data_IF_486443469458
#
_entry.id   IF_486443469458
#
_cell.length_a   1.000
_cell.length_b   1.000
_cell.length_c   1.000
_cell.angle_alpha   90.00
_cell.angle_beta   90.00
_cell.angle_gamma   90.00
#
_symmetry.space_group_name_H-M   'P 1'
#
loop_
_entity.id
_entity.type
_entity.pdbx_description
1 polymer ?
#
# COMPACT_ATOMS: atom_id res chain seq x y z
N UNK A 1 -30.97 4.05 2.42
CA UNK A 1 -30.83 6.02 1.94
C UNK A 1 -29.62 6.46 1.43
N UNK A 2 -29.02 7.13 0.45
CA UNK A 2 -28.25 7.02 -0.39
C UNK A 2 -27.12 7.54 0.88
N UNK A 3 -27.38 8.38 1.46
CA UNK A 3 -26.29 8.39 3.09
C UNK A 3 -25.55 7.64 3.58
N UNK A 4 -26.67 6.42 4.01
CA UNK A 4 -26.72 5.24 4.61
C UNK A 4 -25.60 4.32 3.40
N UNK A 5 -25.51 4.31 2.01
CA UNK A 5 -24.09 3.75 1.15
C UNK A 5 -23.12 4.52 1.49
N UNK A 6 -23.02 5.69 1.07
CA UNK A 6 -21.89 6.26 1.13
C UNK A 6 -21.38 6.53 2.70
N UNK A 7 -21.52 6.00 4.27
CA UNK A 7 -21.49 5.79 4.98
C UNK A 7 -20.80 4.51 5.10
N UNK A 8 -21.43 3.14 4.89
CA UNK A 8 -21.24 1.90 5.01
C UNK A 8 -19.95 1.80 4.05
N UNK A 9 -19.75 2.10 2.62
CA UNK A 9 -18.58 2.50 2.09
C UNK A 9 -17.54 2.98 2.42
N UNK A 10 -17.28 4.28 3.03
CA UNK A 10 -16.78 4.89 3.84
C UNK A 10 -16.21 3.68 5.12
N UNK A 11 -16.73 3.28 5.84
CA UNK A 11 -16.36 2.54 6.92
C UNK A 11 -15.74 1.23 6.21
N UNK A 12 -16.12 0.45 5.28
CA UNK A 12 -15.71 -0.82 4.95
C UNK A 12 -14.23 -0.21 4.45
N UNK A 13 -14.18 0.89 3.94
CA UNK A 13 -12.45 1.43 2.99
C UNK A 13 -11.75 1.61 3.89
N UNK A 14 -12.35 1.91 5.19
CA UNK A 14 -11.36 2.45 5.45
C UNK A 14 -10.76 0.78 7.13
N UNK A 15 -11.36 0.22 6.95
CA UNK A 15 -11.28 -0.77 8.26
C UNK A 15 -9.99 -2.07 6.97
N UNK A 16 -10.09 -1.89 5.98
CA UNK A 16 -9.39 -2.51 5.10
C UNK A 16 -8.09 -1.76 4.98
N UNK A 17 -8.09 -0.33 4.94
CA UNK A 17 -6.62 0.64 4.79
C UNK A 17 -6.12 1.12 6.34
N UNK A 18 -6.64 2.28 6.52
CA UNK A 18 -5.76 3.07 7.69
C UNK A 18 -6.48 2.51 9.50
N UNK A 19 -7.43 1.68 9.18
CA UNK A 19 -8.16 1.23 9.98
C UNK A 19 -9.12 2.32 10.73
N UNK A 20 -8.62 3.31 11.34
CA UNK A 20 -9.26 4.51 11.55
C UNK A 20 -8.95 5.93 11.77
N UNK A 21 -9.39 6.82 11.89
CA UNK A 21 -9.06 8.19 11.66
C UNK A 21 -7.74 8.54 13.15
N UNK A 22 -6.96 8.01 13.59
CA UNK A 22 -5.51 8.37 14.32
C UNK A 22 -4.71 7.86 14.11
N UNK A 23 -3.70 8.57 13.53
CA UNK A 23 -2.78 7.96 12.54
C UNK A 23 -1.70 7.59 13.86
N UNK A 24 -2.15 7.89 14.82
CA UNK A 24 -1.26 7.63 16.45
C UNK A 24 -1.39 6.21 16.64
N UNK A 25 -2.34 5.28 16.10
CA UNK A 25 -2.52 4.40 16.72
C UNK A 25 -1.52 2.75 15.80
N UNK A 26 -1.04 3.33 14.75
CA UNK A 26 -0.31 2.59 14.20
C UNK A 26 -0.87 1.63 13.40
N UNK A 27 -2.04 1.66 13.39
CA UNK A 27 -2.98 0.28 12.84
C UNK A 27 -2.87 0.36 11.04
N UNK A 28 -2.21 1.27 10.53
CA UNK A 28 -1.93 1.25 8.90
C UNK A 28 -1.88 -0.17 8.19
N UNK A 29 -2.59 -0.48 7.57
CA UNK A 29 -2.83 -1.99 6.93
C UNK A 29 -3.13 -3.08 7.58
N UNK A 30 -3.24 -3.16 8.93
CA UNK A 30 -3.84 -3.72 10.00
C UNK A 30 -4.98 -5.09 9.57
N UNK A 31 -5.74 -4.73 8.33
CA UNK A 31 -6.44 -5.74 7.88
C UNK A 31 -6.50 -5.69 6.67
N UNK A 32 -5.11 -5.68 6.00
CA UNK A 32 -5.09 -5.53 4.57
C UNK A 32 -5.85 -6.81 3.90
N UNK A 33 -5.82 -6.28 2.31
CA UNK A 33 -6.21 -7.64 1.70
C UNK A 33 -5.56 -7.03 0.32
N UNK A 34 -5.61 -8.66 -0.41
CA UNK A 34 -4.68 -8.31 -1.75
C UNK A 34 -6.03 -8.67 -3.15
N UNK A 35 -7.08 -7.82 -2.85
CA UNK A 35 -8.08 -7.94 -3.92
C UNK A 35 -7.51 -6.87 -4.74
N UNK A 36 -8.01 -7.31 -5.73
CA UNK A 36 -8.16 -6.89 -7.21
C UNK A 36 -8.15 -4.87 -7.07
N UNK A 37 -9.41 -4.88 -6.76
CA UNK A 37 -9.41 -2.95 -6.30
C UNK A 37 -8.55 -2.33 -5.20
N UNK A 38 -7.84 -3.22 -4.18
CA UNK A 38 -7.31 -2.40 -3.67
C UNK A 38 -5.83 -2.09 -3.92
N UNK A 39 -5.28 -3.48 -4.52
CA UNK A 39 -4.30 -3.65 -5.28
C UNK A 39 -3.83 -2.57 -6.77
N UNK A 40 -4.59 -2.35 -7.22
CA UNK A 40 -4.96 -1.02 -7.93
C UNK A 40 -5.30 0.47 -7.21
N UNK A 41 -6.21 0.92 -6.76
CA UNK A 41 -6.57 1.60 -6.55
C UNK A 41 -5.98 2.59 -4.92
N UNK A 42 -5.27 1.39 -4.27
CA UNK A 42 -5.02 1.28 -2.70
C UNK A 42 -3.24 1.23 -3.24
N UNK A 43 -3.43 0.42 -3.20
CA UNK A 43 -1.79 0.19 -2.73
C UNK A 43 -0.89 0.18 -3.76
N UNK A 44 -0.93 0.49 -5.07
CA UNK A 44 -0.16 0.79 -6.23
C UNK A 44 0.12 2.18 -6.51
N UNK A 45 -0.84 2.89 -6.06
CA UNK A 45 -0.99 4.61 -6.42
C UNK A 45 -0.02 5.01 -5.07
N UNK A 46 -0.06 4.15 -3.71
CA UNK A 46 1.32 4.25 -2.48
C UNK A 46 2.83 4.29 -3.01
N UNK A 47 2.76 2.96 -4.14
CA UNK A 47 3.90 3.05 -4.34
C UNK A 47 4.57 3.67 -5.48
N UNK A 48 3.53 4.29 -6.45
CA UNK A 48 4.06 5.49 -7.10
C UNK A 48 4.74 6.95 -6.60
N UNK A 49 3.80 6.88 -5.42
CA UNK A 49 4.12 8.44 -4.76
C UNK A 49 6.24 8.02 -4.09
N UNK A 50 5.71 6.26 -3.30
CA UNK A 50 7.42 6.38 -2.70
C UNK A 50 8.20 6.41 -3.87
N UNK A 51 7.87 5.89 -5.05
CA UNK A 51 9.12 5.98 -5.95
C UNK A 51 9.28 7.27 -6.59
N UNK A 52 8.60 7.97 -6.59
CA UNK A 52 8.56 9.20 -6.96
C UNK A 52 9.33 10.41 -6.15
N UNK A 53 8.86 10.23 -4.70
CA UNK A 53 9.74 10.63 -3.89
C UNK A 53 11.31 10.19 -3.72
N UNK A 54 11.63 9.11 -4.02
CA UNK A 54 13.11 8.00 -3.60
C UNK A 54 13.43 8.95 -4.44
N UNK A 55 13.24 8.78 -6.03
CA UNK A 55 13.79 9.15 -6.90
C UNK A 55 14.46 10.47 -7.18
N UNK A 56 13.83 11.57 -6.88
CA UNK A 56 13.76 13.13 -6.28
C UNK A 56 14.85 12.90 -5.21
N UNK A 57 15.10 12.39 -3.83
CA UNK A 57 16.14 12.31 -3.08
C UNK A 57 17.70 11.66 -3.57
N UNK A 58 16.95 10.70 -4.28
CA UNK A 58 18.31 10.43 -5.02
C UNK A 58 18.84 11.04 -6.42
N UNK A 59 18.49 11.98 -6.87
CA UNK A 59 18.41 12.48 -7.57
C UNK A 59 19.29 14.01 -6.75
N UNK A 60 18.83 14.52 -6.00
CA UNK A 60 19.28 15.48 -5.25
C UNK A 60 20.04 15.34 -4.00
N UNK A 61 20.40 14.09 -3.89
CA UNK A 61 21.21 13.91 -2.83
C UNK A 61 21.41 14.02 -1.32
N UNK A 62 19.92 13.90 -0.95
CA UNK A 62 19.33 13.71 0.41
C UNK A 62 18.60 12.59 1.10
N UNK A 63 18.46 12.38 2.37
CA UNK A 63 17.74 11.09 3.00
C UNK A 63 16.14 11.40 2.50
N UNK A 64 15.64 10.62 2.30
CA UNK A 64 13.99 10.17 2.49
C UNK A 64 13.89 11.22 3.59
N UNK A 65 12.99 11.79 3.45
CA UNK A 65 12.42 12.45 4.73
C UNK A 65 11.04 11.92 4.65
N UNK A 66 10.69 11.05 6.16
CA UNK A 66 9.28 9.96 6.25
C UNK A 66 8.28 11.28 6.45
N UNK A 67 8.63 12.03 7.02
CA UNK A 67 6.99 12.81 7.38
C UNK A 67 6.60 12.98 6.02
N UNK A 68 7.31 13.83 4.97
CA UNK A 68 6.99 14.53 3.91
C UNK A 68 6.07 12.97 3.20
N UNK A 69 6.68 11.97 2.74
CA UNK A 69 5.95 10.85 2.47
C UNK A 69 4.89 10.22 2.77
N UNK A 70 5.00 10.51 3.87
CA UNK A 70 3.62 10.03 4.87
C UNK A 70 2.21 11.33 4.71
N UNK A 71 2.52 12.42 4.60
CA UNK A 71 1.66 13.46 4.51
C UNK A 71 1.30 13.34 3.24
N UNK A 72 1.93 13.25 1.86
CA UNK A 72 1.94 12.80 0.73
C UNK A 72 0.92 11.69 0.09
N UNK A 73 1.62 10.32 1.07
CA UNK A 73 0.76 9.34 1.26
C UNK A 73 -0.80 9.37 1.11
N UNK A 74 -1.07 10.12 2.58
CA UNK A 74 -2.34 10.37 2.77
C UNK A 74 -3.00 11.17 2.44
N UNK A 75 -2.77 11.97 1.50
CA UNK A 75 -3.26 13.46 1.01
C UNK A 75 -3.76 12.95 -0.60
N UNK A 76 -2.57 12.12 -1.36
CA UNK A 76 -2.71 11.83 -2.54
C UNK A 76 -3.16 10.67 -2.82
N UNK A 77 -3.21 9.64 -1.94
CA UNK A 77 -4.06 8.41 -1.80
C UNK A 77 -4.69 8.04 -1.03
N UNK A 78 -4.49 7.61 0.06
CA UNK A 78 -5.23 7.44 1.36
C UNK A 78 -6.79 7.99 1.77
N UNK A 79 -6.23 9.21 1.72
CA UNK A 79 -7.63 10.49 1.87
C UNK A 79 -8.67 10.17 0.54
N UNK A 80 -7.92 10.79 -0.70
CA UNK A 80 -9.11 10.20 -1.82
C UNK A 80 -9.83 8.84 -1.95
N UNK A 81 -8.90 8.09 -1.30
CA UNK A 81 -9.55 6.18 -1.41
C UNK A 81 -10.87 6.33 -0.19
N UNK A 82 -10.78 6.33 1.11
CA UNK A 82 -11.68 6.81 1.55
C UNK A 82 -12.95 7.37 1.53
N UNK A 83 -12.71 8.84 0.93
CA UNK A 83 -13.87 9.80 1.34
C UNK A 83 -14.24 10.49 -0.47
N UNK A 84 -13.12 10.10 -1.16
CA UNK A 84 -13.97 10.94 -2.04
C UNK A 84 -13.95 9.81 -3.37
N UNK A 85 -13.23 8.41 -3.13
CA UNK A 85 -13.85 7.29 -4.35
C UNK A 85 -15.53 6.97 -4.12
N UNK A 86 -16.27 7.24 -5.05
CA UNK A 86 -17.34 6.22 -5.57
C UNK A 86 -17.53 5.34 -6.53
N UNK A 87 -16.32 5.17 -6.91
CA UNK A 87 -16.15 3.92 -7.65
C UNK A 87 -16.77 3.02 -7.16
N UNK A 88 -17.64 1.83 -8.26
CA UNK A 88 -18.46 0.67 -8.30
C UNK A 88 -16.93 -0.51 -8.61
N UNK A 89 -16.98 -1.44 -7.36
CA UNK A 89 -16.04 -2.61 -7.99
C UNK A 89 -16.71 -3.64 -8.28
N UNK A 90 -15.99 -4.55 -9.52
CA UNK A 90 -17.16 -5.41 -10.33
C UNK A 90 -17.28 -6.49 -9.07
N UNK A 91 -18.21 -7.20 -9.29
CA UNK A 91 -18.48 -8.67 -8.19
C UNK A 91 -18.57 -9.84 -8.53
N UNK A 92 -18.52 -9.64 -10.70
CA UNK A 92 -18.13 -10.64 -11.26
C UNK A 92 -16.49 -10.79 -11.66
N UNK A 93 -16.06 -12.47 -11.44
CA UNK A 93 -14.64 -12.25 -11.69
C UNK A 93 -14.61 -12.67 -13.50
N UNK A 94 -13.19 -11.86 -13.84
CA UNK A 94 -12.73 -11.49 -15.02
C UNK A 94 -11.22 -12.21 -15.59
N UNK A 95 -11.08 -12.11 -16.12
CA UNK A 95 -9.69 -13.35 -17.14
C UNK A 95 -9.68 -14.72 -16.72
N UNK A 96 -8.33 -15.54 -16.58
CA UNK A 96 -8.22 -16.48 -16.46
C UNK A 96 -6.99 -16.76 -15.68
N UNK A 97 -7.23 -17.10 -14.67
CA UNK A 97 -6.15 -17.37 -13.50
C UNK A 97 -4.88 -18.38 -14.06
N UNK A 98 -5.16 -19.56 -14.73
CA UNK A 98 -4.07 -20.22 -14.76
C UNK A 98 -3.30 -19.82 -15.91
N UNK A 99 -3.80 -19.40 -17.18
CA UNK A 99 -3.08 -18.39 -18.27
C UNK A 99 -2.31 -17.13 -17.28
N UNK A 100 -2.88 -16.08 -16.42
CA UNK A 100 -2.10 -15.30 -16.14
C UNK A 100 -0.95 -15.60 -15.09
N UNK A 101 -1.33 -16.36 -14.08
CA UNK A 101 -0.18 -16.86 -13.06
C UNK A 101 0.71 -17.50 -14.13
N UNK A 102 0.95 -18.34 -15.31
CA UNK A 102 1.82 -19.02 -16.20
C UNK A 102 2.63 -17.51 -16.67
N UNK A 103 2.23 -16.55 -17.07
CA UNK A 103 2.80 -15.07 -17.65
C UNK A 103 3.45 -14.40 -16.61
N UNK A 104 2.97 -14.58 -15.50
CA UNK A 104 4.07 -13.63 -14.22
C UNK A 104 4.80 -14.60 -13.96
N UNK A 105 4.81 -15.89 -14.31
CA UNK A 105 5.83 -17.07 -14.09
C UNK A 105 6.97 -16.66 -14.35
N UNK A 106 6.63 -16.94 -15.66
CA UNK A 106 7.56 -16.60 -16.68
C UNK A 106 8.57 -15.33 -16.77
N UNK A 107 7.81 -14.45 -16.52
CA UNK A 107 8.04 -13.17 -16.64
C UNK A 107 8.78 -12.95 -15.78
N UNK A 108 8.71 -13.31 -14.05
CA UNK A 108 9.39 -12.92 -13.01
C UNK A 108 10.37 -14.00 -12.05
N UNK A 109 10.15 -15.74 -13.13
CA UNK A 109 10.77 -16.20 -11.96
C UNK A 109 12.49 -16.10 -12.22
N UNK A 110 12.88 -16.14 -13.47
CA UNK A 110 14.36 -15.67 -13.40
C UNK A 110 14.69 -14.61 -12.86
N UNK A 111 14.32 -13.46 -12.85
CA UNK A 111 14.62 -12.79 -12.05
C UNK A 111 14.84 -12.44 -10.53
N UNK A 112 14.50 -13.26 -9.99
CA UNK A 112 14.49 -13.78 -8.57
C UNK A 112 15.57 -14.20 -8.50
N UNK A 113 16.22 -15.37 -9.29
CA UNK A 113 17.28 -16.03 -9.24
C UNK A 113 18.13 -15.35 -9.11
N UNK A 114 18.90 -14.48 -10.33
CA UNK A 114 19.58 -13.48 -10.13
C UNK A 114 19.86 -12.63 -8.91
N UNK A 115 18.93 -12.40 -7.80
CA UNK A 115 18.70 -11.24 -7.14
C UNK A 115 19.82 -12.11 -5.75
N UNK A 116 21.09 -11.93 -5.58
CA UNK A 116 21.36 -12.09 -4.40
C UNK A 116 20.90 -11.67 -3.32
N UNK A 117 20.09 -11.97 -2.60
CA UNK A 117 19.51 -11.70 -1.40
C UNK A 117 20.56 -11.83 -0.79
N UNK A 118 20.71 -10.49 -0.18
CA UNK A 118 22.22 -10.06 1.16
C UNK A 118 22.03 -11.08 2.13
N UNK A 119 22.53 -11.95 2.41
CA UNK A 119 22.97 -12.77 3.06
C UNK A 119 22.30 -12.29 4.71
N UNK A 120 20.79 -13.00 5.10
CA UNK A 120 20.62 -12.67 6.27
C UNK A 120 21.16 -11.34 7.14
N UNK A 121 21.49 -10.38 7.05
CA UNK A 121 22.72 -9.54 7.59
C UNK A 121 22.38 -9.38 9.14
N UNK A 122 23.51 -10.28 9.61
CA UNK A 122 23.85 -10.76 10.89
C UNK A 122 22.95 -9.85 11.94
N UNK A 123 22.09 -9.93 12.86
CA UNK A 123 20.87 -9.36 13.42
C UNK A 123 21.12 -8.16 14.17
N UNK A 124 21.27 -7.13 13.12
CA UNK A 124 21.30 -5.67 13.45
C UNK A 124 20.19 -5.63 14.60
N UNK A 125 20.06 -5.81 16.35
CA UNK A 125 19.37 -5.04 16.75
C UNK A 125 18.99 -3.83 16.27
N UNK A 126 17.50 -3.80 15.74
CA UNK A 126 17.48 -2.54 15.31
C UNK A 126 16.70 -2.13 16.79
N UNK A 127 17.66 -0.37 17.08
CA UNK A 127 17.26 -0.11 18.50
C UNK A 127 15.81 0.48 18.59
N UNK A 128 14.67 -0.03 18.16
CA UNK A 128 13.24 0.31 18.18
C UNK A 128 13.12 -0.53 19.94
N UNK A 129 13.34 0.00 21.05
CA UNK A 129 12.90 0.45 22.28
C UNK A 129 11.24 0.80 22.67
N UNK A 130 10.13 -0.10 22.42
CA UNK A 130 9.21 0.31 22.48
C UNK A 130 8.99 0.80 24.17
N UNK A 131 9.15 2.02 24.65
CA UNK A 131 8.69 2.63 25.74
C UNK A 131 6.93 2.70 25.75
N UNK A 132 6.42 1.67 26.23
CA UNK A 132 4.87 2.16 26.87
C UNK A 132 4.54 2.82 28.30
N UNK A 133 4.56 3.73 27.77
CA UNK A 133 4.37 4.30 29.36
C UNK A 133 2.79 4.31 29.32
#
# INVERSE_FOLDING_TARGET
NEEDIHFYNFNAKLQVSIWGNNYTLGLYDYANKFWSGMIRDYYAPRWYVFFDILLKCLVEGHPLDWKVLNERLFLEVELPFFMLDTKVYPTTTQGDSITIARELFNKYHLSLNEIDLPEKSSKKKFPFKYHFD
#
